data_IF_518528560049
#
_entry.id   IF_518528560049
#
_cell.length_a   1.000
_cell.length_b   1.000
_cell.length_c   1.000
_cell.angle_alpha   90.00
_cell.angle_beta   90.00
_cell.angle_gamma   90.00
#
_symmetry.space_group_name_H-M   'P 1'
#
loop_
_entity.id
_entity.type
_entity.pdbx_description
1 polymer ?
#
# COMPACT_ATOMS: atom_id res chain seq x y z
N UNK A 1 -0.88 0.11 20.63
CA UNK A 1 -0.31 1.83 20.63
C UNK A 1 0.17 2.55 19.52
N UNK A 2 -0.93 3.38 18.98
CA UNK A 2 -0.62 4.06 17.63
C UNK A 2 0.35 5.18 17.60
N UNK A 3 1.46 5.31 16.50
CA UNK A 3 2.80 6.04 16.97
C UNK A 3 2.37 7.13 15.98
N UNK A 4 2.37 8.47 15.94
CA UNK A 4 1.50 9.50 15.57
C UNK A 4 2.69 10.53 14.73
N UNK A 5 4.32 9.82 14.63
CA UNK A 5 5.03 10.44 14.11
C UNK A 5 5.63 10.00 12.70
N UNK A 6 6.19 10.37 11.95
CA UNK A 6 6.92 9.55 11.11
C UNK A 6 8.49 9.25 11.41
N UNK A 7 8.17 7.73 11.18
CA UNK A 7 9.51 6.97 11.57
C UNK A 7 10.69 7.11 10.22
N UNK A 8 11.63 7.62 10.47
CA UNK A 8 12.92 7.74 9.43
C UNK A 8 13.79 6.31 10.05
N UNK A 9 14.20 5.73 8.76
CA UNK A 9 15.05 4.75 8.74
C UNK A 9 16.34 5.32 8.29
N UNK A 10 17.62 4.65 8.84
CA UNK A 10 19.14 4.65 7.65
C UNK A 10 18.45 3.35 6.24
N UNK A 11 19.94 3.46 5.92
CA UNK A 11 19.37 2.36 5.01
C UNK A 11 19.91 1.06 5.58
N UNK A 12 20.75 1.03 6.48
CA UNK A 12 20.84 -0.17 7.19
C UNK A 12 19.97 -0.99 8.02
N UNK A 13 19.05 0.22 8.63
CA UNK A 13 17.61 -0.42 9.07
C UNK A 13 17.00 -0.57 8.45
N UNK A 14 16.61 -0.21 6.96
CA UNK A 14 15.43 -0.13 6.30
C UNK A 14 16.17 -1.93 5.62
N UNK A 15 17.33 -2.27 5.73
CA UNK A 15 17.94 -3.66 4.85
C UNK A 15 17.38 -4.60 5.55
N UNK A 16 17.54 -4.50 7.27
CA UNK A 16 17.33 -5.16 8.36
C UNK A 16 15.85 -5.71 8.68
N UNK A 17 15.09 -4.67 8.80
CA UNK A 17 13.31 -4.86 8.46
C UNK A 17 12.93 -5.36 7.52
N UNK A 18 13.64 -5.36 5.67
CA UNK A 18 13.42 -5.90 5.05
C UNK A 18 13.59 -7.66 4.74
N UNK A 19 14.91 -7.84 5.47
CA UNK A 19 15.38 -9.30 6.11
C UNK A 19 14.54 -9.93 7.11
N UNK A 20 14.20 -9.04 8.04
CA UNK A 20 13.01 -9.14 9.22
C UNK A 20 11.64 -9.82 8.22
N UNK A 21 10.85 -9.16 7.50
CA UNK A 21 9.91 -8.69 6.80
C UNK A 21 9.72 -10.13 5.77
N UNK A 22 10.90 -10.43 4.83
CA UNK A 22 11.57 -11.93 4.25
C UNK A 22 11.37 -13.15 5.10
N UNK A 23 11.45 -13.19 6.54
CA UNK A 23 11.71 -13.78 7.10
C UNK A 23 10.04 -14.22 7.65
N UNK A 24 9.37 -13.49 7.97
CA UNK A 24 8.28 -12.99 8.34
C UNK A 24 7.09 -14.05 7.42
N UNK A 25 7.07 -13.55 6.26
CA UNK A 25 6.16 -14.28 5.64
C UNK A 25 7.03 -15.78 5.04
N UNK A 26 7.78 -15.97 5.38
CA UNK A 26 7.93 -17.55 5.18
C UNK A 26 7.67 -18.36 6.22
N UNK A 27 7.52 -17.78 7.51
CA UNK A 27 6.92 -18.39 8.78
C UNK A 27 5.73 -18.60 8.64
N UNK A 28 4.95 -17.62 7.94
CA UNK A 28 3.40 -17.17 8.05
C UNK A 28 2.78 -17.12 6.83
N UNK A 29 1.79 -18.51 6.77
CA UNK A 29 1.50 -19.13 5.42
C UNK A 29 0.22 -18.31 5.02
N UNK A 30 -0.11 -17.16 5.78
CA UNK A 30 -1.29 -16.53 5.37
C UNK A 30 -0.67 -15.22 4.80
N UNK A 31 0.03 -14.60 5.04
CA UNK A 31 0.93 -13.39 4.68
C UNK A 31 1.99 -13.57 3.18
N UNK A 32 1.77 -12.63 2.27
CA UNK A 32 2.60 -12.86 1.36
C UNK A 32 3.17 -11.30 1.20
N UNK A 33 4.86 -11.75 0.95
CA UNK A 33 5.04 -10.14 0.40
C UNK A 33 4.95 -9.43 -1.00
N UNK A 34 4.24 -8.23 -0.93
CA UNK A 34 3.76 -7.94 -2.48
C UNK A 34 5.34 -6.52 -2.40
N UNK A 35 6.08 -6.78 -3.99
CA UNK A 35 6.96 -6.12 -4.34
C UNK A 35 6.50 -5.15 -5.39
N UNK A 36 6.38 -3.50 -4.90
CA UNK A 36 5.78 -2.70 -5.94
C UNK A 36 7.20 -2.56 -6.76
N UNK A 37 7.42 -1.87 -7.70
CA UNK A 37 8.47 -0.98 -8.40
C UNK A 37 8.26 0.01 -8.76
N UNK A 38 7.29 0.81 -9.07
CA UNK A 38 6.89 1.85 -9.48
C UNK A 38 5.67 2.39 -8.28
N UNK A 39 5.53 3.75 -7.57
CA UNK A 39 4.45 3.97 -6.92
C UNK A 39 4.46 5.20 -7.69
N UNK A 40 3.23 5.10 -7.75
CA UNK A 40 2.44 6.56 -8.73
C UNK A 40 2.28 6.98 -7.76
N UNK A 41 1.90 6.87 -6.18
CA UNK A 41 1.50 8.17 -5.22
C UNK A 41 2.28 7.76 -3.84
N UNK A 42 3.26 8.63 -3.26
CA UNK A 42 4.03 8.76 -1.99
C UNK A 42 3.15 8.07 -0.86
N UNK A 43 1.65 9.15 -0.92
CA UNK A 43 0.74 8.81 0.23
C UNK A 43 -0.72 8.61 -0.44
N UNK A 44 -0.84 7.64 -0.93
CA UNK A 44 -2.28 7.14 -1.53
C UNK A 44 -1.77 6.05 -1.61
N UNK A 45 -2.65 5.01 -1.09
CA UNK A 45 -2.83 3.10 -1.24
C UNK A 45 -4.15 2.77 -2.15
N UNK A 46 -3.92 1.96 -2.88
CA UNK A 46 -5.33 1.96 -3.23
C UNK A 46 -5.16 -0.02 -3.12
N UNK A 47 -6.68 0.05 -2.98
CA UNK A 47 -6.55 -1.89 -2.47
C UNK A 47 -8.01 -2.11 -3.67
N UNK A 48 -7.99 -3.11 -4.09
CA UNK A 48 -8.94 -4.09 -4.91
C UNK A 48 -9.45 -4.99 -4.33
N UNK A 49 -10.86 -5.00 -4.07
CA UNK A 49 -11.42 -6.61 -3.53
C UNK A 49 -11.79 -7.06 -4.51
N UNK A 50 -11.61 -7.71 -5.45
CA UNK A 50 -12.15 -8.74 -6.20
C UNK A 50 -13.13 -8.07 -6.62
N UNK A 51 -12.88 -6.92 -7.15
CA UNK A 51 -13.84 -6.17 -8.16
C UNK A 51 -15.06 -5.68 -7.63
N UNK A 52 -15.52 -5.81 -6.59
CA UNK A 52 -16.45 -5.60 -5.69
C UNK A 52 -16.24 -3.95 -5.15
N UNK A 53 -15.43 -3.33 -4.58
CA UNK A 53 -14.97 -2.18 -4.37
C UNK A 53 -13.67 -1.85 -4.06
N UNK A 54 -13.59 -0.66 -4.42
CA UNK A 54 -12.37 -0.18 -3.86
C UNK A 54 -11.76 0.84 -3.05
N UNK A 55 -10.64 0.29 -2.04
CA UNK A 55 -10.17 1.24 -0.92
C UNK A 55 -9.53 2.57 -1.19
N UNK A 56 -9.26 4.03 -1.65
CA UNK A 56 -8.20 4.83 -1.60
C UNK A 56 -7.90 5.36 -0.28
N UNK A 57 -6.34 5.03 0.27
CA UNK A 57 -6.40 5.72 1.30
C UNK A 57 -5.71 6.55 1.11
N UNK A 58 -5.27 7.70 2.08
CA UNK A 58 -4.50 8.35 2.04
C UNK A 58 -3.82 8.78 3.44
N UNK A 59 -2.48 8.14 3.09
CA UNK A 59 -1.90 8.10 4.68
C UNK A 59 -0.78 9.20 5.22
N UNK A 60 -1.84 10.16 6.18
CA UNK A 60 -0.95 11.19 6.23
C UNK A 60 -2.40 11.49 7.47
N UNK A 61 -1.83 12.22 8.43
CA UNK A 61 -2.52 12.50 9.32
C UNK A 61 -3.21 14.04 9.53
N UNK A 62 -4.75 13.50 9.22
CA UNK A 62 -6.11 12.59 9.66
C UNK A 62 -5.86 11.54 8.17
N UNK A 63 -5.62 10.39 8.67
CA UNK A 63 -5.96 9.47 7.28
C UNK A 63 -7.46 9.52 6.72
N UNK A 64 -7.39 9.80 5.37
CA UNK A 64 -8.69 9.64 5.02
C UNK A 64 -8.88 8.19 4.17
N UNK A 65 -9.65 7.54 4.52
CA UNK A 65 -10.54 6.41 3.53
C UNK A 65 -11.59 6.48 3.25
N UNK A 66 -11.69 6.33 1.48
CA UNK A 66 -12.37 6.47 0.78
C UNK A 66 -12.95 4.80 0.39
N UNK A 67 -14.03 4.41 0.69
CA UNK A 67 -14.63 3.12 -0.17
C UNK A 67 -15.74 3.74 -1.24
N UNK A 68 -14.94 3.03 -2.45
CA UNK A 68 -16.20 3.13 -3.40
C UNK A 68 -16.82 2.00 -4.19
N UNK A 69 -17.92 1.72 -4.23
CA UNK A 69 -18.66 0.61 -4.64
C UNK A 69 -19.18 1.27 -5.70
N UNK A 70 -18.55 1.40 -6.99
CA UNK A 70 -19.55 1.68 -8.14
C UNK A 70 -18.68 1.38 -9.48
N UNK A 71 -19.59 0.40 -9.83
CA UNK A 71 -18.49 -0.44 -10.83
C UNK A 71 -17.89 0.14 -12.34
N UNK A 72 -18.08 1.28 -12.95
CA UNK A 72 -17.30 2.03 -13.67
C UNK A 72 -16.42 2.57 -12.87
N UNK A 73 -16.31 3.24 -11.86
CA UNK A 73 -15.44 3.79 -11.00
C UNK A 73 -14.37 2.60 -10.65
N UNK A 74 -14.69 1.49 -9.95
CA UNK A 74 -13.95 0.63 -9.89
C UNK A 74 -13.25 -0.04 -10.86
N UNK A 75 -13.93 -0.50 -12.13
CA UNK A 75 -12.99 -0.81 -13.37
C UNK A 75 -11.77 0.08 -13.74
N UNK A 76 -12.16 1.73 -13.93
CA UNK A 76 -12.10 2.46 -14.31
C UNK A 76 -10.16 2.90 -13.55
N UNK A 77 -10.31 2.04 -12.13
CA UNK A 77 -9.70 2.26 -11.08
C UNK A 77 -8.31 1.37 -11.07
N UNK A 78 -9.20 0.07 -11.28
CA UNK A 78 -8.40 -1.40 -11.82
C UNK A 78 -7.35 -1.05 -12.81
N UNK A 79 -7.91 -0.71 -14.02
CA UNK A 79 -7.03 -0.25 -15.36
C UNK A 79 -6.62 0.93 -15.03
N UNK A 80 -6.30 1.53 -13.84
CA UNK A 80 -5.05 2.99 -14.29
C UNK A 80 -3.80 2.61 -14.38
N UNK A 81 -3.46 3.10 -15.47
CA UNK A 81 -2.28 3.45 -15.45
C UNK A 81 -1.59 4.61 -15.79
N UNK A 82 -0.60 4.97 -15.04
CA UNK A 82 0.27 6.30 -14.76
C UNK A 82 0.66 6.80 -15.76
N UNK A 83 0.93 7.92 -15.89
CA UNK A 83 1.30 8.56 -17.22
C UNK A 83 3.09 8.79 -16.35
N UNK A 84 3.03 9.26 -15.27
CA UNK A 84 3.62 9.71 -14.67
C UNK A 84 4.29 8.52 -13.37
N UNK A 85 5.71 8.31 -13.06
CA UNK A 85 5.71 7.38 -11.86
C UNK A 85 6.84 8.28 -11.57
N UNK A 86 6.91 7.97 -10.01
CA UNK A 86 7.78 9.43 -9.39
C UNK A 86 9.10 8.21 -8.83
#
# INVERSE_FOLDING_TARGET
MFYNKKINYTYDEYLEHLKLTKKFEKENINYHLNYEKEQTFKNITTTITNNKYVIISKIANPAIHFVIKHPKLVEAIDNFNPLVKE
#
